data_IF_686435843730
#
_entry.id   IF_686435843730
#
_cell.length_a   1.000
_cell.length_b   1.000
_cell.length_c   1.000
_cell.angle_alpha   90.00
_cell.angle_beta   90.00
_cell.angle_gamma   90.00
#
_symmetry.space_group_name_H-M   'P 1'
#
loop_
_entity.id
_entity.type
_entity.pdbx_description
1 polymer ?
#
# COMPACT_ATOMS: atom_id res chain seq x y z
N UNK A 1 21.87 11.20 -18.80
CA UNK A 1 20.33 12.21 -18.25
C UNK A 1 20.75 11.08 -16.86
N UNK A 2 20.66 12.21 -15.40
CA UNK A 2 21.04 11.56 -14.63
C UNK A 2 19.83 11.93 -13.64
N UNK A 3 19.31 11.20 -12.81
CA UNK A 3 17.71 11.44 -11.99
C UNK A 3 18.08 11.05 -10.91
N UNK A 4 17.19 11.75 -9.59
CA UNK A 4 17.54 11.86 -8.33
C UNK A 4 16.39 11.53 -7.60
N UNK A 5 16.96 10.78 -6.11
CA UNK A 5 15.67 9.70 -5.55
C UNK A 5 15.97 10.38 -4.10
N UNK A 6 14.87 11.56 -3.68
CA UNK A 6 14.74 12.24 -2.46
C UNK A 6 13.46 11.35 -1.90
N UNK A 7 13.74 10.75 -0.42
CA UNK A 7 12.74 9.79 0.43
C UNK A 7 12.88 10.20 1.35
N UNK A 8 11.46 10.86 1.79
CA UNK A 8 11.34 10.98 3.44
C UNK A 8 11.45 9.41 4.50
N UNK A 9 11.91 9.39 6.00
CA UNK A 9 11.69 8.20 6.47
C UNK A 9 12.08 8.84 8.02
N UNK A 10 12.01 8.35 9.12
CA UNK A 10 12.06 8.70 10.32
C UNK A 10 13.25 8.38 10.29
N UNK A 11 13.41 9.31 11.24
CA UNK A 11 15.14 9.16 11.80
C UNK A 11 15.68 7.99 12.55
N UNK A 12 14.64 7.23 13.38
CA UNK A 12 15.08 5.89 14.02
C UNK A 12 15.45 4.72 12.61
N UNK A 13 14.36 4.87 11.91
CA UNK A 13 14.15 3.90 10.71
C UNK A 13 16.09 3.77 10.14
N UNK A 14 16.23 5.49 9.73
CA UNK A 14 17.31 5.77 8.94
C UNK A 14 18.96 5.02 10.08
N UNK A 15 19.01 5.79 11.17
CA UNK A 15 19.80 5.19 12.17
C UNK A 15 19.94 4.37 12.25
N UNK A 16 19.45 3.35 12.34
CA UNK A 16 19.28 1.64 12.19
C UNK A 16 19.90 1.30 10.96
N UNK A 17 19.12 1.49 10.13
CA UNK A 17 19.44 1.29 8.42
C UNK A 17 21.21 1.66 8.19
N UNK A 18 21.29 2.85 8.38
CA UNK A 18 22.87 3.53 7.82
C UNK A 18 23.84 1.97 9.28
N UNK A 19 23.48 1.99 10.89
CA UNK A 19 24.32 1.24 11.27
C UNK A 19 24.48 -0.11 10.62
N UNK A 20 23.36 -0.74 9.63
CA UNK A 20 24.19 -2.04 9.25
C UNK A 20 24.76 -1.55 8.31
N UNK A 21 24.43 -1.04 7.34
CA UNK A 21 25.08 -0.71 6.12
C UNK A 21 26.55 -0.21 6.72
N UNK A 22 27.08 0.70 7.34
CA UNK A 22 28.39 0.70 7.99
C UNK A 22 29.31 -0.59 8.36
N UNK A 23 28.52 -1.55 9.03
CA UNK A 23 29.05 -2.08 9.51
C UNK A 23 29.68 -3.42 8.37
N UNK A 24 28.62 -2.97 7.29
CA UNK A 24 29.32 -4.06 6.22
C UNK A 24 30.45 -3.45 5.35
N UNK A 25 30.63 -2.25 5.22
CA UNK A 25 31.78 -1.10 5.14
C UNK A 25 30.68 -0.11 3.41
N UNK A 26 29.26 -0.70 3.21
CA UNK A 26 28.30 -0.15 2.33
C UNK A 26 27.74 1.31 2.41
N UNK A 27 27.90 2.39 1.62
CA UNK A 27 27.09 3.27 1.52
C UNK A 27 25.69 3.08 1.47
N UNK A 28 24.74 4.39 2.04
CA UNK A 28 23.36 4.43 1.54
C UNK A 28 23.07 4.76 0.22
N UNK A 29 24.00 5.75 -0.63
CA UNK A 29 23.68 5.55 -1.77
C UNK A 29 23.86 4.54 -2.73
N UNK A 30 25.10 3.69 -2.51
CA UNK A 30 25.47 2.33 -2.96
C UNK A 30 24.45 1.03 -3.22
N UNK A 31 23.69 1.22 -1.31
CA UNK A 31 22.53 0.36 -1.08
C UNK A 31 21.24 0.77 -2.39
N UNK A 32 21.02 2.00 -2.25
CA UNK A 32 19.83 2.10 -2.93
C UNK A 32 19.83 2.10 -4.24
N UNK A 33 21.48 2.20 -4.92
CA UNK A 33 21.67 2.28 -6.46
C UNK A 33 21.33 0.53 -6.71
N UNK A 34 22.11 -0.49 -5.99
CA UNK A 34 21.80 -1.80 -5.80
C UNK A 34 20.74 -2.04 -6.37
N UNK A 35 19.91 -1.95 -5.55
CA UNK A 35 18.53 -2.24 -5.17
C UNK A 35 17.68 -1.82 -6.48
N UNK A 36 17.60 -0.66 -7.43
CA UNK A 36 17.25 -0.25 -8.06
C UNK A 36 17.85 -0.88 -9.28
N UNK A 37 19.15 -1.34 -9.79
CA UNK A 37 19.90 -2.20 -10.25
C UNK A 37 19.46 -3.54 -10.58
N UNK A 38 19.00 -4.03 -9.72
CA UNK A 38 18.33 -4.95 -9.12
C UNK A 38 16.97 -5.33 -9.87
N UNK A 39 16.14 -4.26 -9.33
CA UNK A 39 14.61 -4.26 -9.91
C UNK A 39 14.78 -3.72 -11.16
N UNK A 40 15.91 -3.38 -11.88
CA UNK A 40 15.91 -3.12 -13.46
C UNK A 40 16.09 -4.39 -14.04
N UNK A 41 17.54 -5.40 -13.70
CA UNK A 41 17.42 -6.29 -14.13
C UNK A 41 16.73 -7.84 -13.89
N UNK A 42 16.40 -7.67 -12.81
CA UNK A 42 15.20 -8.94 -13.25
C UNK A 42 13.68 -8.49 -13.23
N UNK A 43 13.21 -7.18 -13.30
CA UNK A 43 12.14 -6.76 -13.36
C UNK A 43 11.08 -7.75 -12.21
N UNK A 44 11.33 -8.24 -11.08
CA UNK A 44 11.07 -8.99 -10.10
C UNK A 44 11.16 -8.27 -8.64
N UNK A 45 10.14 -7.98 -8.03
CA UNK A 45 10.14 -7.34 -6.06
C UNK A 45 11.06 -8.62 -5.02
N UNK A 46 12.24 -7.88 -4.79
CA UNK A 46 12.67 -8.53 -3.66
C UNK A 46 11.71 -9.38 -3.25
N UNK A 47 12.15 -10.22 -2.22
CA UNK A 47 10.85 -10.92 -0.91
C UNK A 47 10.63 -10.03 -0.32
N UNK A 48 11.42 -9.28 0.73
CA UNK A 48 11.29 -8.24 1.77
C UNK A 48 9.98 -7.11 0.80
N UNK A 49 10.24 -6.57 -0.12
CA UNK A 49 9.41 -5.75 -0.92
C UNK A 49 7.87 -6.31 -0.74
N UNK A 50 7.91 -8.05 -1.71
CA UNK A 50 6.78 -8.81 -1.80
C UNK A 50 5.78 -8.58 -0.80
N UNK A 51 6.47 -8.68 0.94
CA UNK A 51 5.79 -8.83 2.13
C UNK A 51 5.10 -7.12 2.69
N UNK A 52 6.02 -6.77 2.18
CA UNK A 52 5.28 -4.70 2.42
C UNK A 52 4.40 -4.56 1.74
N UNK A 53 4.20 -4.86 0.05
CA UNK A 53 3.07 -4.27 -0.94
C UNK A 53 2.23 -4.81 -0.15
N UNK A 54 2.38 -6.53 -0.20
CA UNK A 54 0.71 -7.15 0.74
C UNK A 54 0.25 -6.28 1.45
N UNK A 55 1.14 -5.58 2.36
CA UNK A 55 0.43 -5.60 4.09
C UNK A 55 0.02 -3.81 3.56
N UNK A 56 0.69 -3.22 2.46
CA UNK A 56 0.13 -1.80 2.12
C UNK A 56 -1.28 -2.25 1.07
N UNK A 57 -1.28 -2.95 0.46
CA UNK A 57 -2.44 -3.53 -0.23
C UNK A 57 -3.79 -4.04 0.49
N UNK A 58 -3.37 -4.47 1.71
CA UNK A 58 -4.55 -5.04 2.44
C UNK A 58 -4.77 -3.83 3.57
N UNK A 59 -4.24 -3.48 3.68
CA UNK A 59 -4.32 -1.73 4.47
C UNK A 59 -5.18 -0.74 3.22
N UNK A 60 -4.91 -0.84 2.39
CA UNK A 60 -5.79 0.09 1.22
C UNK A 60 -7.15 -0.60 1.23
N UNK A 61 -7.19 -1.67 1.07
CA UNK A 61 -8.56 -2.21 0.77
C UNK A 61 -9.24 -2.30 2.35
N UNK A 62 -8.30 -2.11 3.23
CA UNK A 62 -9.42 -2.25 4.70
C UNK A 62 -10.40 -0.98 4.62
N UNK A 63 -8.59 0.19 4.32
CA UNK A 63 -9.21 1.51 4.19
C UNK A 63 -10.50 1.81 3.13
N UNK A 64 -10.58 1.09 1.86
CA UNK A 64 -11.77 1.17 0.86
C UNK A 64 -12.83 0.64 1.41
N UNK A 65 -12.30 -0.11 2.27
CA UNK A 65 -13.91 -1.02 2.60
C UNK A 65 -14.82 -0.47 3.78
N UNK A 66 -13.99 0.53 5.01
CA UNK A 66 -14.31 1.42 5.82
C UNK A 66 -14.82 2.55 4.77
N UNK A 67 -14.06 3.13 3.85
CA UNK A 67 -14.83 3.91 2.59
C UNK A 67 -16.54 3.75 2.85
N UNK A 68 -16.36 2.63 2.09
CA UNK A 68 -17.53 2.09 1.45
C UNK A 68 -18.75 1.79 2.71
N UNK A 69 -18.03 1.33 3.80
CA UNK A 69 -19.03 1.15 4.87
C UNK A 69 -19.35 2.54 5.36
N UNK A 70 -18.73 3.51 5.17
CA UNK A 70 -19.29 4.81 5.67
C UNK A 70 -20.10 5.75 4.69
N UNK A 71 -19.56 5.61 3.57
CA UNK A 71 -20.63 5.60 2.74
C UNK A 71 -22.19 5.35 2.79
N UNK A 72 -22.25 4.01 3.19
CA UNK A 72 -23.78 3.38 3.58
C UNK A 72 -24.14 4.03 5.03
N UNK A 73 -22.92 4.69 5.94
CA UNK A 73 -23.41 4.88 6.66
C UNK A 73 -24.07 6.45 6.45
N UNK A 74 -23.56 7.41 5.54
CA UNK A 74 -24.36 8.64 4.92
C UNK A 74 -25.26 8.79 4.77
N UNK A 75 -26.55 7.52 4.66
CA UNK A 75 -27.91 7.86 4.50
C UNK A 75 -28.63 8.34 3.75
N UNK A 76 -28.21 6.85 2.98
CA UNK A 76 -29.68 6.86 1.77
C UNK A 76 -30.44 5.31 1.76
N UNK A 77 -30.43 4.75 2.66
CA UNK A 77 -31.39 3.78 3.53
C UNK A 77 -31.77 3.60 4.82
N UNK A 78 -31.52 4.51 5.43
CA UNK A 78 -31.91 5.12 6.81
C UNK A 78 -33.15 4.37 7.11
N UNK A 79 -34.57 4.37 6.19
CA UNK A 79 -35.73 3.66 6.57
C UNK A 79 -36.13 3.13 5.46
N UNK A 80 -35.03 2.08 4.80
CA UNK A 80 -35.99 1.03 4.16
C UNK A 80 -36.15 -0.27 5.34
N UNK A 81 -37.39 -0.67 4.96
CA UNK A 81 -38.08 -1.82 5.22
C UNK A 81 -37.44 -3.15 4.57
N UNK A 82 -37.18 -4.38 5.46
CA UNK A 82 -36.74 -5.67 4.35
C UNK A 82 -37.48 -5.97 3.37
N UNK A 83 -38.46 -5.58 3.45
CA UNK A 83 -39.21 -6.03 2.08
C UNK A 83 -39.26 -4.77 0.84
N UNK A 84 -38.88 -3.58 1.42
CA UNK A 84 -38.07 -2.53 0.18
C UNK A 84 -37.08 -2.79 -0.38
N UNK A 85 -36.09 -3.58 0.36
CA UNK A 85 -34.89 -4.02 -0.15
C UNK A 85 -34.75 -5.40 -0.94
N UNK A 86 -36.22 -5.75 -1.08
CA UNK A 86 -36.35 -7.20 -1.86
C UNK A 86 -36.80 -6.56 -3.10
N UNK A 87 -37.94 -5.64 -2.88
CA UNK A 87 -38.52 -5.32 -4.18
C UNK A 87 -36.99 -4.00 -5.06
N UNK A 88 -36.29 -3.59 -4.94
CA UNK A 88 -35.10 -3.18 -5.07
C UNK A 88 -34.00 -4.41 -5.85
N UNK A 89 -33.96 -5.37 -5.28
CA UNK A 89 -33.72 -6.86 -5.99
C UNK A 89 -33.99 -7.13 -7.12
N UNK A 90 -35.16 -7.24 -7.34
CA UNK A 90 -36.03 -7.70 -8.30
C UNK A 90 -35.82 -6.93 -9.43
N UNK A 91 -35.93 -5.25 -9.37
CA UNK A 91 -35.79 -4.34 -10.61
C UNK A 91 -34.52 -4.26 -11.33
N UNK A 92 -33.41 -5.44 -10.57
CA UNK A 92 -31.75 -5.53 -11.44
C UNK A 92 -31.94 -6.51 -12.36
N UNK A 93 -32.92 -7.12 -12.58
CA UNK A 93 -33.08 -8.68 -13.26
C UNK A 93 -34.69 -8.35 -14.21
N UNK A 94 -34.80 -7.20 -15.08
CA UNK A 94 -35.45 -6.97 -16.19
C UNK A 94 -34.72 -6.50 -16.94
#
# INVERSE_FOLDING_TARGET
MDATLNVRMSTTLKERGDKVLRQNGISTSMAVRALWQELASTRELPAFLREASSNAQEVASRKRALESLAGIAQGSLTNCTDDELDALGMARYE
#
